data_IF_442029054819
#
_entry.id   IF_442029054819
#
_cell.length_a   1.000
_cell.length_b   1.000
_cell.length_c   1.000
_cell.angle_alpha   90.00
_cell.angle_beta   90.00
_cell.angle_gamma   90.00
#
_symmetry.space_group_name_H-M   'P 1'
#
loop_
_entity.id
_entity.type
_entity.pdbx_description
1 polymer ?
#
# COMPACT_ATOMS: atom_id res chain seq x y z
N UNK A 1 -36.73 23.72 -1.74
CA UNK A 1 -36.05 22.52 -1.13
C UNK A 1 -34.93 21.82 -1.39
N UNK A 2 -33.56 22.60 -1.70
CA UNK A 2 -32.64 22.05 -2.08
C UNK A 2 -31.65 21.64 -1.29
N UNK A 3 -31.73 20.54 -1.16
CA UNK A 3 -30.52 19.32 -0.09
C UNK A 3 -29.27 19.45 -0.73
N UNK A 4 -28.39 20.29 -1.19
CA UNK A 4 -26.93 20.66 -1.26
C UNK A 4 -26.58 19.56 -0.74
N UNK A 5 -25.48 17.94 -1.22
CA UNK A 5 -25.04 17.08 -0.65
C UNK A 5 -24.08 18.04 0.35
N UNK A 6 -24.09 17.65 1.51
CA UNK A 6 -23.07 18.03 2.60
C UNK A 6 -21.65 17.74 2.02
N UNK A 7 -20.64 18.68 1.62
CA UNK A 7 -19.91 19.02 0.89
C UNK A 7 -18.48 18.45 1.85
N UNK A 8 -17.93 17.38 1.64
CA UNK A 8 -17.28 16.83 2.67
C UNK A 8 -15.41 17.79 2.68
N UNK A 9 -14.70 17.82 3.56
CA UNK A 9 -14.17 18.99 3.71
C UNK A 9 -12.86 18.41 4.15
N UNK A 10 -11.38 18.38 3.45
CA UNK A 10 -10.37 18.03 4.24
C UNK A 10 -9.65 18.43 5.91
N UNK A 11 -9.83 17.35 7.01
CA UNK A 11 -9.52 17.53 8.08
C UNK A 11 -8.54 18.14 8.18
N UNK A 12 -7.79 18.70 7.23
CA UNK A 12 -6.24 19.35 7.79
C UNK A 12 -6.22 20.39 7.22
N UNK A 13 -7.20 21.10 5.96
CA UNK A 13 -7.23 22.50 5.75
C UNK A 13 -8.57 22.54 5.04
N UNK A 14 -9.44 22.33 5.30
CA UNK A 14 -10.52 22.39 5.53
C UNK A 14 -11.34 22.61 3.17
N UNK A 15 -10.32 22.41 2.96
CA UNK A 15 -10.56 21.90 1.45
C UNK A 15 -11.59 21.65 1.31
N UNK A 16 -13.01 21.83 0.01
CA UNK A 16 -13.80 20.73 -0.34
C UNK A 16 -13.34 19.30 -1.12
N UNK A 17 -13.41 18.40 -0.30
CA UNK A 17 -13.20 16.97 -1.29
C UNK A 17 -14.30 15.80 -1.37
N UNK A 18 -14.04 15.59 -2.39
CA UNK A 18 -14.77 14.36 -3.52
C UNK A 18 -14.28 12.96 -2.57
N UNK A 19 -13.41 12.50 -2.16
CA UNK A 19 -12.26 11.45 -2.21
C UNK A 19 -11.52 11.58 -0.84
N UNK A 20 -11.36 10.38 -0.38
CA UNK A 20 -10.83 10.10 0.88
C UNK A 20 -9.50 10.07 0.50
N UNK A 21 -8.22 10.57 0.76
CA UNK A 21 -6.96 9.75 1.02
C UNK A 21 -6.39 9.24 2.26
N UNK A 22 -5.30 7.99 1.82
CA UNK A 22 -4.98 7.70 3.43
C UNK A 22 -5.45 7.19 4.32
N UNK A 23 -6.74 7.21 4.63
CA UNK A 23 -7.90 6.54 5.36
C UNK A 23 -8.95 7.85 5.85
N UNK A 24 -8.34 9.00 5.12
CA UNK A 24 -8.94 10.45 5.83
C UNK A 24 -10.01 11.05 4.59
N UNK A 25 -10.62 11.82 5.08
CA UNK A 25 -11.15 12.96 4.11
C UNK A 25 -9.87 13.94 4.25
N UNK A 26 -8.89 13.59 3.08
CA UNK A 26 -7.92 14.70 2.43
C UNK A 26 -8.43 15.47 1.16
N UNK A 27 -7.43 16.63 1.00
CA UNK A 27 -7.24 16.94 -0.39
C UNK A 27 -6.23 15.98 -1.04
N UNK A 28 -5.88 16.32 -2.77
CA UNK A 28 -5.01 15.89 -2.89
C UNK A 28 -3.45 16.74 -2.43
N UNK A 29 -3.87 17.58 -2.07
CA UNK A 29 -2.52 18.36 -1.98
C UNK A 29 -2.14 18.30 -0.64
N UNK A 30 -2.84 17.61 0.30
CA UNK A 30 -2.28 17.25 1.48
C UNK A 30 -1.90 15.62 1.61
N UNK A 31 -2.42 14.85 1.04
CA UNK A 31 -2.16 13.53 0.61
C UNK A 31 -0.94 13.22 0.20
N UNK A 32 -0.74 14.40 -1.04
CA UNK A 32 0.74 14.76 -1.85
C UNK A 32 1.94 15.10 -1.03
N UNK A 33 1.73 16.00 -0.31
CA UNK A 33 2.51 16.62 1.11
C UNK A 33 2.89 15.52 1.75
N UNK A 34 1.55 14.79 2.45
CA UNK A 34 1.83 13.77 3.64
C UNK A 34 2.85 12.69 3.20
N UNK A 35 2.52 12.08 2.10
CA UNK A 35 3.15 10.47 1.48
C UNK A 35 4.72 11.62 1.25
N UNK A 36 5.18 12.68 0.43
CA UNK A 36 6.17 12.99 0.45
C UNK A 36 7.24 13.58 1.51
N UNK A 37 6.58 13.51 2.42
CA UNK A 37 7.17 14.06 4.02
C UNK A 37 7.65 12.43 4.57
N UNK A 38 6.47 11.81 4.64
CA UNK A 38 7.11 10.40 5.06
C UNK A 38 7.79 9.22 4.34
N UNK A 39 8.06 9.42 3.18
CA UNK A 39 9.30 9.32 2.12
C UNK A 39 10.61 9.71 2.69
N UNK A 40 10.53 11.37 2.84
CA UNK A 40 11.64 11.81 3.14
C UNK A 40 11.87 11.75 4.34
N UNK A 41 11.07 11.20 5.12
CA UNK A 41 11.36 11.06 6.62
C UNK A 41 11.87 12.64 7.33
N UNK A 42 11.10 13.84 6.78
CA UNK A 42 11.16 14.87 6.69
C UNK A 42 11.12 15.59 8.83
N UNK A 43 11.82 15.71 9.56
CA UNK A 43 11.69 16.72 10.44
C UNK A 43 11.53 18.51 9.78
N UNK A 44 10.31 18.64 10.37
CA UNK A 44 9.84 20.28 10.16
C UNK A 44 9.69 20.75 11.30
N UNK A 45 10.23 22.25 11.61
CA UNK A 45 10.76 23.16 12.33
C UNK A 45 9.58 24.45 11.94
N UNK A 46 8.82 24.48 13.29
CA UNK A 46 7.88 25.02 13.55
C UNK A 46 8.54 26.90 13.25
N UNK A 47 7.89 27.87 12.60
CA UNK A 47 9.05 28.83 12.60
C UNK A 47 8.15 30.22 13.82
N UNK A 48 7.27 29.36 14.04
CA UNK A 48 6.32 30.08 15.11
C UNK A 48 6.68 29.91 16.54
N UNK A 49 7.18 28.49 16.57
CA UNK A 49 7.79 27.78 18.12
C UNK A 49 6.90 27.40 18.68
N UNK A 50 5.41 27.46 18.73
CA UNK A 50 4.33 27.03 19.45
C UNK A 50 3.66 25.99 19.12
N UNK A 51 4.02 25.63 17.51
CA UNK A 51 3.03 24.18 17.08
C UNK A 51 1.92 24.25 16.53
N UNK A 52 1.07 25.42 16.87
CA UNK A 52 -0.18 25.83 16.84
C UNK A 52 -0.60 26.82 15.59
N UNK A 53 0.40 26.98 14.67
CA UNK A 53 -0.55 27.72 13.58
C UNK A 53 -1.65 27.17 12.77
N UNK A 54 -2.78 27.70 12.57
CA UNK A 54 -3.52 27.70 12.21
C UNK A 54 -3.07 27.21 10.34
N UNK A 55 -4.05 25.99 9.91
CA UNK A 55 -3.96 25.10 8.44
C UNK A 55 -4.82 25.77 8.16
N UNK A 56 -5.03 26.30 6.66
CA UNK A 56 -6.39 26.77 6.14
C UNK A 56 -5.43 26.88 4.66
N UNK A 57 -6.31 26.84 3.64
CA UNK A 57 -5.89 26.58 2.15
C UNK A 57 -5.19 27.94 1.48
N UNK A 58 -6.04 29.64 2.08
CA UNK A 58 -5.70 30.70 1.48
C UNK A 58 -4.24 31.40 2.19
N UNK A 59 -3.62 30.65 3.07
CA UNK A 59 -2.02 30.73 3.40
C UNK A 59 -1.31 30.64 2.97
N UNK A 60 -0.65 31.53 2.09
CA UNK A 60 0.40 31.65 0.95
C UNK A 60 1.53 30.67 1.30
N UNK A 61 1.96 30.25 2.60
CA UNK A 61 3.20 30.02 3.32
C UNK A 61 2.03 28.61 4.45
N UNK A 62 1.72 28.45 4.53
CA UNK A 62 1.30 26.93 5.73
C UNK A 62 2.55 26.82 6.13
N UNK A 63 2.21 26.49 7.69
CA UNK A 63 3.78 25.85 8.34
C UNK A 63 3.50 24.31 7.76
N UNK A 64 4.83 24.09 7.51
CA UNK A 64 5.21 22.43 7.13
C UNK A 64 4.88 21.54 8.61
N UNK A 65 5.27 22.14 9.33
CA UNK A 65 5.52 21.33 11.05
C UNK A 65 3.79 21.32 11.06
N UNK A 66 3.41 22.23 11.62
CA UNK A 66 2.38 22.11 11.84
C UNK A 66 1.20 21.12 11.16
N UNK A 67 1.34 21.68 9.37
CA UNK A 67 0.78 20.85 8.85
C UNK A 67 1.14 19.23 8.78
N UNK A 68 2.26 18.52 8.93
CA UNK A 68 2.60 17.32 9.26
C UNK A 68 1.77 16.86 10.44
N UNK A 69 2.39 17.60 11.50
CA UNK A 69 1.55 17.22 12.92
C UNK A 69 -0.07 16.79 12.62
N UNK A 70 -0.59 18.07 12.16
CA UNK A 70 -1.84 17.54 11.58
C UNK A 70 -2.74 16.53 10.73
N UNK A 71 -1.70 16.06 10.12
CA UNK A 71 -1.67 14.52 9.55
C UNK A 71 -1.49 13.39 9.93
N UNK A 72 -0.64 13.17 10.82
CA UNK A 72 -0.27 12.43 11.83
C UNK A 72 -1.73 12.22 12.78
N UNK A 73 -1.96 13.14 12.97
CA UNK A 73 -2.79 13.39 14.51
C UNK A 73 -4.28 13.24 14.01
N UNK A 74 -4.36 13.40 12.87
CA UNK A 74 -6.06 13.39 12.14
C UNK A 74 -5.42 11.75 11.48
N UNK A 75 -4.54 11.07 11.44
CA UNK A 75 -4.43 9.55 11.85
C UNK A 75 -4.12 9.18 9.91
N UNK A 76 -3.65 9.87 9.21
CA UNK A 76 -3.00 9.31 7.87
C UNK A 76 -2.21 8.36 8.09
N UNK A 77 -2.49 7.20 7.38
CA UNK A 77 -1.15 6.11 7.65
C UNK A 77 -0.71 5.84 6.28
N UNK A 78 0.66 6.22 5.76
CA UNK A 78 1.51 5.85 4.50
C UNK A 78 2.34 4.70 5.26
N UNK A 79 2.40 3.85 4.04
CA UNK A 79 3.08 2.66 4.30
C UNK A 79 4.09 2.60 2.95
N UNK A 80 5.46 2.32 3.07
CA UNK A 80 6.18 1.69 2.04
C UNK A 80 6.29 0.54 1.28
N UNK A 81 5.27 -0.32 2.16
CA UNK A 81 4.99 -1.33 1.61
C UNK A 81 3.27 -2.26 2.15
N UNK A 82 3.35 -3.24 1.24
CA UNK A 82 1.53 -3.32 1.21
C UNK A 82 0.83 -3.77 2.71
N UNK A 83 0.15 -2.97 3.43
CA UNK A 83 -0.47 -3.26 4.48
C UNK A 83 -1.58 -4.18 4.42
N UNK A 84 -2.00 -5.18 4.48
CA UNK A 84 -3.32 -5.86 4.94
C UNK A 84 -3.70 -5.20 5.98
N UNK A 85 -5.08 -4.17 4.84
CA UNK A 85 -6.17 -3.61 5.42
C UNK A 85 -6.21 -4.08 6.81
N UNK A 86 -6.19 -3.95 8.12
CA UNK A 86 -7.20 -4.17 9.24
C UNK A 86 -7.41 -2.74 9.46
N UNK A 87 -8.78 -2.71 9.43
CA UNK A 87 -9.71 -1.55 9.51
C UNK A 87 -9.79 -1.44 11.15
N UNK A 88 -9.59 -0.46 12.02
CA UNK A 88 -10.11 0.55 12.88
C UNK A 88 -10.32 -0.76 14.15
N UNK A 89 -9.89 -0.24 15.30
CA UNK A 89 -9.71 0.21 16.69
C UNK A 89 -8.34 -0.18 17.95
N UNK A 90 -7.77 1.14 18.36
CA UNK A 90 -7.95 0.93 20.03
C UNK A 90 -6.09 0.79 19.83
N UNK A 91 -5.77 1.53 20.91
CA UNK A 91 -4.18 1.19 21.52
C UNK A 91 -3.28 1.90 20.36
N UNK A 92 -2.64 3.07 21.16
CA UNK A 92 -0.91 3.36 21.51
C UNK A 92 -0.50 2.24 22.03
N UNK A 93 0.53 2.14 21.25
CA UNK A 93 2.09 1.83 22.61
C UNK A 93 2.81 2.55 21.62
N UNK A 94 3.98 3.25 22.11
CA UNK A 94 5.69 4.20 22.30
C UNK A 94 6.01 2.51 22.35
N UNK A 95 7.14 2.17 21.85
CA UNK A 95 8.52 2.38 22.56
C UNK A 95 9.87 1.74 21.41
N UNK A 96 10.66 2.63 21.50
CA UNK A 96 11.75 2.89 20.80
C UNK A 96 12.84 2.35 21.78
N UNK A 97 13.74 1.16 20.88
CA UNK A 97 15.10 0.47 21.75
C UNK A 97 15.93 0.68 20.55
N UNK A 98 17.28 1.74 20.61
CA UNK A 98 18.09 0.98 19.93
C UNK A 98 19.54 0.34 20.79
N UNK A 99 19.32 -0.88 19.65
CA UNK A 99 21.06 -1.26 20.67
C UNK A 99 21.45 -1.63 19.14
N UNK A 100 23.00 -0.82 18.74
CA UNK A 100 24.26 -1.62 18.33
C UNK A 100 24.05 -2.88 18.54
N UNK A 101 24.76 -3.80 17.58
CA UNK A 101 25.88 -4.53 18.14
C UNK A 101 26.87 -5.35 16.73
N UNK A 102 27.90 -5.28 16.51
CA UNK A 102 29.11 -5.27 15.28
C UNK A 102 28.99 -7.22 15.17
N UNK A 103 29.64 -7.18 13.98
CA UNK A 103 30.74 -8.63 13.48
C UNK A 103 29.65 -9.69 13.19
N UNK A 104 30.54 -10.22 11.76
CA UNK A 104 30.36 -11.60 10.91
C UNK A 104 30.65 -12.00 9.90
N UNK A 105 32.08 -12.35 9.68
CA UNK A 105 32.46 -12.47 8.01
C UNK A 105 31.49 -13.69 7.88
N UNK A 106 31.98 -14.13 6.52
CA UNK A 106 31.73 -15.15 5.38
C UNK A 106 30.75 -16.62 5.57
N UNK A 107 30.60 -17.52 4.99
CA UNK A 107 31.38 -17.66 3.49
C UNK A 107 30.20 -18.33 2.55
N UNK A 108 30.44 -18.62 1.42
CA UNK A 108 29.65 -18.88 -0.04
C UNK A 108 29.95 -20.77 0.70
N UNK A 109 28.59 -21.24 -0.23
CA UNK A 109 28.79 -22.52 -0.93
C UNK A 109 27.58 -22.51 -1.97
N UNK A 110 28.03 -23.07 -3.45
CA UNK A 110 27.45 -23.24 -4.18
C UNK A 110 26.20 -24.09 -4.63
N UNK A 111 25.66 -23.93 -5.72
CA UNK A 111 24.87 -24.91 -6.41
C UNK A 111 24.49 -24.00 -7.82
N UNK A 112 25.66 -24.42 -8.91
CA UNK A 112 25.88 -23.54 -10.05
C UNK A 112 25.00 -24.59 -10.96
N UNK A 113 24.23 -23.92 -12.14
CA UNK A 113 24.08 -24.34 -13.45
C UNK A 113 24.20 -23.19 -14.57
N UNK A 114 25.31 -23.39 -15.24
CA UNK A 114 25.57 -22.84 -16.66
C UNK A 114 24.34 -22.01 -17.51
N UNK A 115 25.69 -20.68 -17.53
CA UNK A 115 24.97 -19.64 -17.70
C UNK A 115 24.54 -19.89 -19.71
N UNK A 116 23.76 -20.35 -20.10
CA UNK A 116 23.53 -20.01 -21.65
C UNK A 116 22.59 -18.66 -21.46
N UNK A 117 22.22 -17.79 -22.32
CA UNK A 117 21.89 -16.35 -22.04
C UNK A 117 20.09 -16.82 -21.93
N UNK A 118 19.47 -16.97 -21.09
CA UNK A 118 17.87 -16.89 -21.50
C UNK A 118 17.46 -15.85 -21.23
N UNK A 119 16.58 -16.08 -23.08
CA UNK A 119 15.64 -15.04 -23.47
C UNK A 119 14.53 -14.50 -22.39
N UNK A 120 14.57 -13.06 -22.35
CA UNK A 120 13.48 -12.41 -21.30
C UNK A 120 12.30 -13.55 -21.70
N UNK A 121 11.94 -13.34 -23.00
CA UNK A 121 10.66 -14.32 -23.03
C UNK A 121 10.14 -15.56 -22.51
N UNK A 122 11.57 -16.23 -22.29
CA UNK A 122 11.81 -17.38 -21.44
C UNK A 122 11.90 -16.79 -20.10
N UNK A 123 12.13 -16.03 -19.49
CA UNK A 123 12.29 -15.63 -18.76
C UNK A 123 10.88 -15.23 -17.81
N UNK A 124 9.92 -14.58 -18.72
CA UNK A 124 8.46 -14.30 -18.62
C UNK A 124 7.80 -15.40 -18.71
N UNK A 125 7.77 -16.24 -19.85
CA UNK A 125 7.46 -18.01 -19.82
C UNK A 125 7.22 -18.60 -18.28
N UNK A 126 8.39 -18.53 -17.80
CA UNK A 126 8.64 -19.83 -16.65
C UNK A 126 8.38 -18.68 -15.16
N UNK A 127 8.02 -17.19 -15.27
CA UNK A 127 7.61 -16.68 -13.93
C UNK A 127 5.84 -17.14 -14.43
N UNK A 128 5.17 -16.84 -15.53
CA UNK A 128 3.91 -17.50 -15.77
C UNK A 128 3.56 -18.25 -15.67
N UNK A 129 4.24 -19.46 -16.23
CA UNK A 129 3.82 -21.08 -15.59
C UNK A 129 4.17 -21.14 -14.32
N UNK A 130 5.04 -21.38 -13.59
CA UNK A 130 5.27 -21.00 -12.06
C UNK A 130 4.06 -20.27 -11.45
N UNK A 131 3.42 -18.89 -12.34
CA UNK A 131 2.12 -18.85 -11.54
C UNK A 131 0.17 -19.66 -11.67
N UNK A 132 0.74 -19.77 -13.28
CA UNK A 132 -0.50 -20.82 -13.68
C UNK A 132 -0.12 -22.19 -12.34
N UNK A 133 0.87 -22.85 -12.20
CA UNK A 133 1.01 -24.03 -11.24
C UNK A 133 0.60 -23.67 -10.21
N UNK A 134 1.32 -22.52 -9.10
CA UNK A 134 0.35 -22.01 -8.05
C UNK A 134 -1.53 -22.25 -7.76
N UNK A 135 -1.68 -21.41 -8.79
CA UNK A 135 -2.86 -21.82 -8.50
C UNK A 135 -3.47 -22.59 -8.57
N UNK A 136 -3.22 -23.51 -9.91
CA UNK A 136 -3.63 -24.92 -9.85
C UNK A 136 -3.81 -26.27 -9.14
N UNK A 137 -2.67 -25.27 -7.84
CA UNK A 137 -2.60 -26.35 -6.79
C UNK A 137 -3.66 -25.59 -5.64
N UNK A 138 -3.95 -24.49 -5.47
CA UNK A 138 -5.00 -23.83 -4.80
C UNK A 138 -6.06 -24.11 -5.00
N UNK A 139 -6.60 -23.84 -6.34
CA UNK A 139 -7.82 -24.80 -6.53
C UNK A 139 -7.90 -26.12 -6.61
N UNK A 140 -6.95 -26.97 -6.76
CA UNK A 140 -7.26 -28.10 -6.38
C UNK A 140 -7.43 -28.78 -5.12
N UNK A 141 -6.90 -27.80 -3.44
CA UNK A 141 -7.09 -27.57 -2.64
C UNK A 141 -8.22 -27.21 -1.93
N UNK A 142 -8.71 -26.29 -2.49
CA UNK A 142 -10.17 -25.53 -2.23
C UNK A 142 -11.05 -26.83 -2.93
N UNK A 143 -10.86 -27.56 -3.80
CA UNK A 143 -11.88 -28.45 -4.33
C UNK A 143 -11.63 -29.90 -3.28
N UNK A 144 -10.26 -29.98 -2.70
CA UNK A 144 -10.36 -31.06 -1.63
C UNK A 144 -10.94 -30.75 -0.35
N UNK A 145 -11.20 -29.61 0.32
CA UNK A 145 -12.16 -28.59 1.26
C UNK A 145 -13.41 -28.75 0.94
N UNK A 146 -14.07 -28.71 -0.05
CA UNK A 146 -15.56 -28.15 -0.49
C UNK A 146 -15.71 -29.47 -1.85
N UNK A 147 -16.03 -30.39 -1.77
CA UNK A 147 -16.52 -31.39 -2.90
C UNK A 147 -17.31 -30.77 -3.56
N UNK A 148 -18.89 -29.84 -3.29
CA UNK A 148 -19.76 -29.63 -3.76
C UNK A 148 -19.62 -28.43 -4.88
N UNK A 149 -18.52 -27.73 -5.30
CA UNK A 149 -18.03 -27.17 -5.69
C UNK A 149 -17.89 -27.20 -7.39
N UNK A 150 -18.49 -27.38 -8.51
CA UNK A 150 -18.31 -27.37 -9.79
C UNK A 150 -17.08 -26.15 -10.32
N UNK A 151 -16.29 -25.97 -9.95
CA UNK A 151 -15.23 -24.72 -10.28
C UNK A 151 -15.28 -24.50 -12.01
N UNK A 152 -15.63 -23.93 -12.45
CA UNK A 152 -15.40 -23.09 -14.02
C UNK A 152 -13.81 -23.58 -14.43
N UNK A 153 -14.26 -23.77 -15.55
CA UNK A 153 -12.87 -24.83 -16.15
C UNK A 153 -11.95 -23.95 -16.20
N UNK A 154 -10.29 -23.68 -15.90
CA UNK A 154 -9.40 -22.69 -15.70
C UNK A 154 -9.23 -21.83 -17.35
N UNK A 155 -9.11 -20.80 -17.18
CA UNK A 155 -9.42 -19.96 -18.66
C UNK A 155 -8.06 -20.44 -19.63
N UNK A 156 -7.21 -20.33 -19.19
CA UNK A 156 -6.40 -21.41 -19.88
C UNK A 156 -6.11 -22.35 -20.74
N UNK A 157 -7.30 -23.43 -19.62
CA UNK A 157 -7.78 -24.81 -20.35
C UNK A 157 -7.98 -25.09 -21.50
N UNK A 158 -7.55 -24.87 -22.50
CA UNK A 158 -7.82 -25.19 -24.13
C UNK A 158 -9.10 -26.32 -24.24
N UNK A 159 -10.71 -26.13 -24.17
CA UNK A 159 -11.09 -27.56 -24.35
C UNK A 159 -11.68 -27.23 -25.40
N UNK A 160 -10.64 -28.11 -26.46
CA UNK A 160 -11.24 -28.81 -27.61
C UNK A 160 -12.45 -29.38 -28.02
N UNK A 161 -13.34 -28.35 -28.00
CA UNK A 161 -14.89 -28.91 -28.55
C UNK A 161 -14.86 -29.66 -29.96
N UNK A 162 -15.23 -30.57 -29.50
CA UNK A 162 -15.85 -31.93 -30.39
C UNK A 162 -17.23 -31.55 -30.75
N UNK A 163 -17.90 -31.01 -32.07
CA UNK A 163 -19.05 -30.37 -32.18
C UNK A 163 -19.63 -31.78 -33.22
N UNK A 164 -20.91 -32.78 -31.82
CA UNK A 164 -21.45 -33.96 -32.71
C UNK A 164 -22.86 -33.97 -31.96
N UNK A 165 -23.98 -33.76 -32.62
CA UNK A 165 -24.21 -34.25 -34.02
C UNK A 165 -25.14 -33.33 -34.54
#
# INVERSE_FOLDING_TARGET
EDASPSLRKCLICATPVTTAYYGIDACRACANFFKRSTLAGKSFICRQGDRKCVIVKDEKFMCRRCRFDRCKAAGMVFTTGRVKTASSNGAVDANMNSSQDEDGMSPSTSAEKSHSKESILQRIGREFNASVERRSKQELEVLIDSPDFTLAPHPTRVTTFSYDS
#
